data_IF_694358901870
#
_entry.id   IF_694358901870
#
_cell.length_a   1.000
_cell.length_b   1.000
_cell.length_c   1.000
_cell.angle_alpha   90.00
_cell.angle_beta   90.00
_cell.angle_gamma   90.00
#
_symmetry.space_group_name_H-M   'P 1'
#
loop_
_entity.id
_entity.type
_entity.pdbx_description
1 polymer ?
#
# COMPACT_ATOMS: atom_id res chain seq x y z
N UNK A 1 16.52 17.14 -22.68
CA UNK A 1 17.79 16.17 -23.44
C UNK A 1 18.57 16.95 -23.17
N UNK A 2 20.08 16.26 -23.02
CA UNK A 2 21.72 16.36 -22.48
C UNK A 2 22.16 16.75 -24.18
N UNK A 3 22.93 17.86 -24.23
CA UNK A 3 24.30 17.83 -25.44
C UNK A 3 24.64 17.12 -26.19
N UNK A 4 24.98 16.21 -24.89
CA UNK A 4 25.35 14.82 -25.54
C UNK A 4 24.75 13.96 -25.82
N UNK A 5 23.66 13.78 -25.52
CA UNK A 5 22.68 12.76 -26.36
C UNK A 5 21.93 12.83 -27.35
N UNK A 6 22.05 14.51 -28.06
CA UNK A 6 21.76 14.91 -29.23
C UNK A 6 23.01 14.68 -30.45
N UNK A 7 24.66 14.62 -30.05
CA UNK A 7 25.07 14.30 -30.57
C UNK A 7 25.22 13.14 -31.17
N UNK A 8 25.08 12.42 -29.88
CA UNK A 8 25.01 10.73 -29.93
C UNK A 8 23.97 9.99 -30.74
N UNK A 9 22.62 10.76 -30.85
CA UNK A 9 21.63 10.63 -31.78
C UNK A 9 22.06 11.37 -33.71
N UNK A 10 22.40 12.43 -33.56
CA UNK A 10 22.74 12.97 -34.61
C UNK A 10 24.16 11.66 -35.19
N UNK A 11 25.17 11.49 -34.49
CA UNK A 11 26.20 10.72 -34.90
C UNK A 11 25.36 9.41 -35.46
N UNK A 12 24.59 8.80 -34.85
CA UNK A 12 23.61 7.30 -34.79
C UNK A 12 22.65 7.81 -36.63
N UNK A 13 22.28 8.65 -36.76
CA UNK A 13 21.78 9.14 -37.61
C UNK A 13 22.49 9.09 -38.74
N UNK A 14 23.93 9.55 -38.93
CA UNK A 14 24.71 9.96 -40.20
C UNK A 14 25.65 8.48 -39.96
N UNK A 15 25.51 7.97 -39.35
CA UNK A 15 26.63 6.27 -39.50
C UNK A 15 25.35 5.89 -40.14
N UNK A 16 24.43 5.77 -39.63
CA UNK A 16 23.29 4.95 -41.00
C UNK A 16 22.59 5.42 -42.23
N UNK A 17 23.17 6.41 -42.67
CA UNK A 17 23.49 7.19 -43.65
C UNK A 17 24.86 6.47 -44.55
N UNK A 18 25.63 6.78 -43.78
CA UNK A 18 26.90 6.00 -44.50
C UNK A 18 27.08 4.25 -45.09
N UNK A 19 26.23 3.36 -43.69
CA UNK A 19 25.88 2.16 -44.33
C UNK A 19 25.08 1.96 -45.09
N UNK A 20 24.05 3.09 -45.09
CA UNK A 20 22.53 2.94 -46.41
C UNK A 20 23.81 3.17 -47.76
N UNK A 21 24.42 4.22 -48.09
CA UNK A 21 25.28 4.59 -48.75
C UNK A 21 26.44 3.21 -49.12
N UNK A 22 26.88 2.91 -48.26
CA UNK A 22 28.03 1.25 -48.79
C UNK A 22 26.93 0.15 -49.46
N UNK A 23 25.60 -0.05 -48.53
CA UNK A 23 24.79 -1.30 -48.53
C UNK A 23 24.36 -1.32 -50.03
N UNK A 24 24.12 -0.03 -50.65
CA UNK A 24 23.98 0.13 -52.09
C UNK A 24 24.80 -0.78 -52.95
N UNK A 25 25.59 -0.79 -52.71
CA UNK A 25 26.85 -1.87 -53.44
C UNK A 25 27.43 -3.24 -53.19
N UNK A 26 27.22 -3.91 -54.16
CA UNK A 26 27.74 -5.58 -53.43
C UNK A 26 29.07 -5.49 -53.10
N UNK A 27 29.65 -6.11 -52.38
CA UNK A 27 31.27 -6.18 -52.19
C UNK A 27 31.97 -6.02 -53.10
N UNK A 28 31.77 -7.16 -54.26
CA UNK A 28 32.18 -6.80 -55.80
C UNK A 28 32.37 -5.65 -57.06
N UNK A 29 31.73 -4.75 -56.34
CA UNK A 29 31.22 -3.13 -57.36
C UNK A 29 31.77 -2.18 -56.81
N UNK A 30 32.61 -1.79 -57.76
CA UNK A 30 33.50 -0.31 -57.23
C UNK A 30 32.36 0.57 -57.29
N UNK A 31 32.50 1.23 -56.20
CA UNK A 31 31.37 2.66 -55.96
C UNK A 31 31.83 3.47 -56.97
N UNK A 32 30.32 3.79 -57.78
CA UNK A 32 30.96 5.25 -58.64
C UNK A 32 31.28 6.79 -57.86
N UNK A 33 31.83 6.89 -58.65
CA UNK A 33 32.74 8.38 -57.92
C UNK A 33 31.77 8.94 -57.34
N UNK A 34 30.62 9.57 -57.85
CA UNK A 34 29.62 10.40 -57.00
C UNK A 34 29.39 9.89 -55.57
N UNK A 35 29.03 8.54 -55.55
CA UNK A 35 28.90 8.21 -54.10
C UNK A 35 29.61 7.69 -52.98
N UNK A 36 31.13 7.56 -53.69
CA UNK A 36 32.25 7.70 -52.87
C UNK A 36 32.33 8.90 -52.21
N UNK A 37 32.23 9.96 -52.89
CA UNK A 37 32.62 11.67 -52.88
C UNK A 37 31.40 12.14 -51.71
N UNK A 38 29.74 11.24 -52.43
CA UNK A 38 29.30 11.68 -50.76
C UNK A 38 29.33 11.12 -49.30
N UNK A 39 30.07 9.71 -49.76
CA UNK A 39 30.21 8.66 -48.18
C UNK A 39 31.56 9.64 -47.60
N UNK A 40 32.39 10.00 -48.71
CA UNK A 40 33.71 10.53 -47.51
C UNK A 40 33.18 11.70 -47.23
N UNK A 41 32.52 12.72 -47.50
CA UNK A 41 31.51 13.98 -47.07
C UNK A 41 30.70 13.48 -45.30
N UNK A 42 30.23 12.40 -45.69
CA UNK A 42 29.65 11.98 -44.53
C UNK A 42 30.21 11.25 -43.27
N UNK A 43 31.32 10.77 -43.99
CA UNK A 43 32.37 10.73 -42.88
C UNK A 43 33.14 11.42 -42.17
N UNK A 44 33.71 12.54 -42.75
CA UNK A 44 33.95 13.46 -42.05
C UNK A 44 33.11 14.38 -41.33
N UNK A 45 31.61 14.26 -41.33
CA UNK A 45 30.77 15.03 -40.50
C UNK A 45 31.11 13.95 -39.68
N UNK A 46 31.18 12.86 -39.49
CA UNK A 46 30.50 11.93 -38.26
C UNK A 46 32.37 11.79 -37.49
N UNK A 47 32.94 12.50 -37.95
CA UNK A 47 34.76 12.42 -37.47
C UNK A 47 34.53 13.49 -36.51
N UNK A 48 33.84 14.96 -37.50
CA UNK A 48 33.60 16.01 -36.54
C UNK A 48 32.68 16.06 -35.40
N UNK A 49 31.81 14.75 -35.33
CA UNK A 49 30.68 15.04 -34.25
C UNK A 49 31.61 13.93 -33.44
N UNK A 50 32.00 12.90 -33.89
CA UNK A 50 33.39 12.20 -32.77
C UNK A 50 33.88 13.28 -31.93
N UNK A 51 34.20 14.16 -32.84
CA UNK A 51 35.73 15.08 -32.19
C UNK A 51 34.85 15.61 -30.60
N UNK A 52 33.81 16.48 -31.64
CA UNK A 52 32.55 17.28 -30.20
C UNK A 52 32.54 16.11 -29.46
N UNK A 53 32.29 15.14 -29.28
CA UNK A 53 31.46 14.25 -28.48
C UNK A 53 32.56 13.87 -27.69
N UNK A 54 33.98 13.97 -27.81
CA UNK A 54 35.19 13.57 -26.77
C UNK A 54 35.74 14.70 -26.30
N UNK A 55 35.06 16.07 -26.80
CA UNK A 55 35.45 17.18 -26.12
C UNK A 55 34.39 17.21 -24.81
N UNK A 56 32.80 16.66 -25.33
CA UNK A 56 32.07 17.07 -24.18
C UNK A 56 32.25 15.86 -23.28
N UNK A 57 32.48 15.00 -23.71
CA UNK A 57 32.78 13.95 -22.45
C UNK A 57 34.10 14.50 -21.18
N UNK A 58 35.45 15.03 -22.09
CA UNK A 58 36.16 15.71 -21.24
C UNK A 58 36.15 16.67 -20.69
N UNK A 59 34.67 17.60 -21.39
CA UNK A 59 34.53 18.44 -20.13
C UNK A 59 33.74 17.92 -19.05
N UNK A 60 32.85 16.87 -19.03
CA UNK A 60 32.42 16.17 -18.40
C UNK A 60 33.02 15.38 -17.60
N UNK A 61 34.14 14.47 -17.55
CA UNK A 61 34.90 14.39 -16.58
C UNK A 61 35.74 14.98 -16.01
N UNK A 62 36.24 16.48 -16.42
CA UNK A 62 36.53 17.72 -15.45
C UNK A 62 36.06 18.40 -14.49
N UNK A 63 34.16 17.85 -14.91
CA UNK A 63 33.32 18.74 -14.01
C UNK A 63 33.02 17.25 -12.63
N UNK A 64 33.44 16.22 -13.10
CA UNK A 64 33.19 15.15 -12.69
C UNK A 64 34.69 15.26 -11.57
N UNK A 65 35.58 15.93 -12.08
CA UNK A 65 36.78 15.45 -10.74
C UNK A 65 37.34 16.56 -9.57
N UNK A 66 35.58 17.72 -9.81
CA UNK A 66 35.97 18.48 -8.51
C UNK A 66 35.49 17.27 -6.97
N UNK A 67 36.15 17.61 -6.31
CA UNK A 67 36.03 16.14 -5.19
C UNK A 67 34.88 16.81 -4.45
N UNK A 68 34.13 17.44 -4.01
CA UNK A 68 32.77 18.08 -3.80
C UNK A 68 31.57 17.50 -4.85
N UNK A 69 31.69 17.31 -5.92
CA UNK A 69 31.16 16.63 -6.99
C UNK A 69 31.03 15.31 -6.98
N UNK A 70 32.31 14.38 -6.94
CA UNK A 70 32.50 13.23 -6.68
C UNK A 70 31.77 12.59 -5.49
N UNK A 71 31.78 13.20 -4.10
CA UNK A 71 30.65 13.13 -3.13
C UNK A 71 29.48 12.72 -2.97
N UNK A 72 28.85 13.98 -4.21
CA UNK A 72 27.94 13.77 -4.30
C UNK A 72 27.04 13.34 -5.54
N UNK A 73 28.01 12.69 -6.65
CA UNK A 73 27.97 11.78 -7.29
C UNK A 73 28.02 10.74 -7.04
N UNK A 74 28.50 9.50 -5.83
CA UNK A 74 28.94 8.55 -5.49
C UNK A 74 27.52 8.31 -4.63
N UNK A 75 27.44 9.25 -3.66
CA UNK A 75 26.10 9.13 -2.93
C UNK A 75 24.87 9.36 -4.10
N UNK A 76 25.09 9.77 -5.17
CA UNK A 76 23.61 9.33 -5.86
C UNK A 76 23.88 8.10 -6.88
N UNK A 77 25.30 7.50 -7.40
CA UNK A 77 25.04 6.57 -7.52
C UNK A 77 24.87 4.96 -7.03
N UNK A 78 24.70 5.27 -5.79
CA UNK A 78 24.48 4.35 -4.75
C UNK A 78 23.09 4.08 -4.65
N UNK A 79 22.31 5.13 -5.61
CA UNK A 79 21.07 4.64 -5.44
C UNK A 79 20.37 4.70 -6.94
N UNK A 80 19.81 3.16 -7.19
CA UNK A 80 19.58 3.09 -8.02
C UNK A 80 18.39 4.35 -8.79
N UNK A 81 18.43 4.79 -9.96
CA UNK A 81 17.62 6.14 -10.06
C UNK A 81 17.97 7.41 -10.21
N UNK A 82 18.12 8.09 -11.30
CA UNK A 82 17.93 9.66 -11.11
C UNK A 82 16.72 9.87 -11.38
N UNK A 83 16.07 10.28 -10.62
CA UNK A 83 14.94 10.44 -10.65
C UNK A 83 14.00 10.88 -9.67
N UNK A 84 13.81 10.82 -8.47
CA UNK A 84 12.74 11.43 -7.16
C UNK A 84 13.46 11.17 -6.03
N UNK A 85 14.20 12.48 -6.17
CA UNK A 85 14.87 13.11 -4.42
C UNK A 85 14.50 14.36 -4.60
N UNK A 86 13.55 14.71 -4.19
CA UNK A 86 13.16 16.17 -3.96
C UNK A 86 14.08 17.01 -2.85
N UNK A 87 14.30 17.79 -2.67
CA UNK A 87 15.19 18.63 -2.10
C UNK A 87 14.92 18.63 -0.34
N UNK A 88 13.47 18.20 -0.32
CA UNK A 88 12.99 18.12 1.26
C UNK A 88 13.63 16.73 1.88
N UNK A 89 14.14 15.25 0.76
CA UNK A 89 14.71 14.11 1.50
C UNK A 89 16.28 14.95 1.85
N UNK A 90 16.70 15.56 1.71
CA UNK A 90 18.20 16.47 1.60
C UNK A 90 17.90 16.69 3.10
N UNK A 91 17.02 18.00 2.99
CA UNK A 91 16.84 18.61 4.60
C UNK A 91 16.58 18.24 5.54
N UNK A 92 15.94 16.44 5.24
CA UNK A 92 15.34 15.60 6.58
C UNK A 92 16.68 14.70 7.20
N UNK A 93 17.53 14.57 6.12
CA UNK A 93 18.79 13.58 5.99
C UNK A 93 19.83 14.60 6.91
N UNK A 94 19.59 16.10 6.64
CA UNK A 94 20.44 17.44 7.40
C UNK A 94 19.99 17.40 8.77
N UNK A 95 18.52 17.33 8.87
CA UNK A 95 18.39 17.45 10.35
C UNK A 95 18.66 16.24 11.05
N UNK A 96 18.54 15.31 10.34
CA UNK A 96 18.79 13.80 11.38
C UNK A 96 19.72 13.60 11.70
N UNK A 97 21.35 13.98 11.11
CA UNK A 97 22.44 13.84 10.96
C UNK A 97 23.22 14.90 11.63
N UNK A 98 22.60 15.45 12.11
CA UNK A 98 23.10 16.68 13.23
C UNK A 98 22.12 17.63 14.00
N UNK A 99 20.86 17.51 13.67
CA UNK A 99 20.30 18.85 14.13
C UNK A 99 20.16 20.21 13.56
N UNK A 100 19.45 20.83 13.73
CA UNK A 100 19.32 22.51 13.31
C UNK A 100 21.09 22.97 12.76
N UNK A 101 21.70 22.49 13.38
CA UNK A 101 22.96 22.72 13.09
C UNK A 101 24.25 22.45 11.79
N UNK A 102 23.42 21.23 11.25
CA UNK A 102 24.38 20.93 9.97
C UNK A 102 23.25 21.10 8.56
N UNK A 103 22.06 22.00 8.95
CA UNK A 103 21.74 22.66 7.57
C UNK A 103 22.32 23.42 6.84
N UNK A 104 22.33 23.64 5.78
CA UNK A 104 22.80 24.84 5.31
C UNK A 104 22.22 25.99 5.52
N UNK A 105 22.86 27.20 4.95
CA UNK A 105 22.48 28.76 5.61
C UNK A 105 21.00 28.99 4.96
N UNK A 106 20.98 28.25 3.67
CA UNK A 106 19.48 28.70 2.59
C UNK A 106 18.62 27.97 3.34
N UNK A 107 18.81 26.28 3.64
CA UNK A 107 17.83 25.47 4.59
C UNK A 107 17.50 25.51 5.91
N UNK A 108 18.41 26.56 6.52
CA UNK A 108 18.36 26.58 7.90
C UNK A 108 17.36 28.04 8.13
N UNK A 109 17.30 28.90 7.18
CA UNK A 109 16.75 30.44 6.98
C UNK A 109 15.29 29.64 6.22
N UNK A 110 14.61 28.49 5.39
CA UNK A 110 13.91 28.15 4.86
C UNK A 110 13.33 27.70 6.36
N UNK A 111 13.81 27.05 7.17
CA UNK A 111 13.29 26.25 7.96
C UNK A 111 13.16 27.40 9.69
N UNK A 112 13.69 28.36 9.29
CA UNK A 112 13.79 29.60 10.64
C UNK A 112 12.34 30.61 10.00
N UNK A 113 12.40 30.94 8.61
CA UNK A 113 11.15 31.54 7.91
C UNK A 113 9.73 30.95 8.42
N UNK A 114 9.98 29.43 8.62
CA UNK A 114 8.84 28.77 8.88
C UNK A 114 8.75 28.46 10.42
N UNK A 115 9.94 28.85 11.85
CA UNK A 115 9.95 28.66 12.45
C UNK A 115 9.48 29.93 13.09
N UNK A 116 8.69 30.89 13.82
CA UNK A 116 8.07 32.57 14.37
C UNK A 116 8.26 31.84 15.69
N UNK A 117 9.49 32.02 17.03
CA UNK A 117 9.55 31.97 18.22
C UNK A 117 8.74 31.63 19.20
N UNK A 118 7.46 31.80 18.66
CA UNK A 118 6.23 31.93 19.31
C UNK A 118 5.33 30.51 19.73
N UNK A 119 6.36 29.51 19.05
CA UNK A 119 5.22 28.31 18.59
C UNK A 119 6.12 27.19 19.68
N UNK A 120 6.63 27.80 20.38
CA UNK A 120 7.06 26.80 21.51
C UNK A 120 6.45 26.82 22.83
N UNK A 121 5.50 27.96 23.10
CA UNK A 121 4.40 28.26 23.79
C UNK A 121 3.31 27.69 24.03
N UNK A 122 2.79 27.19 22.89
CA UNK A 122 1.14 27.11 22.17
C UNK A 122 0.95 26.03 21.58
N UNK A 123 1.06 24.84 22.32
CA UNK A 123 0.04 23.56 22.60
C UNK A 123 -0.92 23.97 23.19
N UNK A 124 -1.93 24.75 22.02
CA UNK A 124 -3.12 24.56 22.62
C UNK A 124 -3.78 24.12 21.13
N UNK A 125 -5.28 23.25 21.59
CA UNK A 125 -5.91 22.19 20.51
C UNK A 125 -6.93 23.11 19.40
N UNK A 126 -6.31 24.52 19.49
CA UNK A 126 -7.88 25.54 18.80
C UNK A 126 -7.35 26.63 18.00
N UNK A 127 -5.94 26.29 16.81
CA UNK A 127 -5.88 26.91 15.41
C UNK A 127 -6.14 25.55 14.45
N UNK A 128 -6.73 25.23 13.09
CA UNK A 128 -6.56 24.49 12.30
C UNK A 128 -6.14 24.93 11.48
N UNK A 129 -5.18 25.87 11.08
CA UNK A 129 -4.62 26.84 9.67
C UNK A 129 -3.64 26.92 10.10
N UNK A 130 -2.63 26.50 10.24
CA UNK A 130 -1.25 26.54 9.53
C UNK A 130 0.48 25.84 9.61
N UNK A 131 0.53 24.83 8.57
CA UNK A 131 1.47 24.40 7.98
C UNK A 131 2.31 22.81 8.62
N UNK A 132 0.76 22.08 8.40
CA UNK A 132 0.83 20.63 8.48
C UNK A 132 0.60 20.28 7.33
N UNK A 133 -0.18 20.63 6.04
CA UNK A 133 -0.61 19.83 5.25
C UNK A 133 0.12 19.01 4.08
N UNK A 134 1.35 19.15 4.03
CA UNK A 134 2.03 19.34 2.35
C UNK A 134 3.03 17.95 2.88
N UNK A 135 3.40 18.09 3.33
CA UNK A 135 4.77 16.89 3.64
C UNK A 135 4.18 15.48 4.29
N UNK A 136 3.05 15.64 4.78
CA UNK A 136 2.34 14.86 5.62
C UNK A 136 1.67 13.29 4.75
N UNK A 137 1.11 13.99 3.76
CA UNK A 137 0.40 13.55 2.98
C UNK A 137 0.45 11.90 2.27
N UNK A 138 1.41 12.55 1.55
CA UNK A 138 2.39 10.77 0.41
C UNK A 138 3.07 10.10 1.77
N UNK A 139 3.72 10.63 3.04
CA UNK A 139 4.18 9.75 3.50
C UNK A 139 3.04 9.06 4.65
N UNK A 140 2.04 9.34 4.72
CA UNK A 140 0.83 8.72 4.86
C UNK A 140 -0.02 7.83 3.90
N UNK A 141 0.32 8.39 2.66
CA UNK A 141 -0.12 7.00 1.90
C UNK A 141 0.82 5.97 1.57
N UNK A 142 2.03 6.45 1.57
CA UNK A 142 3.29 5.04 1.79
C UNK A 142 3.19 4.34 2.45
N UNK A 143 2.65 4.28 4.39
CA UNK A 143 2.62 3.94 5.66
C UNK A 143 1.16 3.35 5.40
N UNK A 144 0.01 4.22 4.59
CA UNK A 144 -1.14 3.43 4.55
C UNK A 144 -1.07 1.10 3.95
N UNK A 145 -0.24 2.06 2.82
CA UNK A 145 -0.08 1.03 1.98
C UNK A 145 0.66 -0.18 2.75
N UNK A 146 1.57 0.10 3.37
CA UNK A 146 2.26 -0.79 4.39
C UNK A 146 1.17 -1.33 5.14
N UNK A 147 1.04 -0.93 5.47
CA UNK A 147 -0.24 -0.93 6.61
C UNK A 147 -1.53 -2.31 6.32
N UNK A 148 -1.97 -1.74 4.89
CA UNK A 148 -2.83 -2.59 4.34
C UNK A 148 -2.14 -4.29 3.97
N UNK A 149 -0.63 -4.12 3.62
CA UNK A 149 -0.45 -5.36 3.36
C UNK A 149 -0.01 -6.47 4.53
N UNK A 150 -0.60 -5.52 5.74
CA UNK A 150 0.08 -6.68 7.26
C UNK A 150 -1.78 -6.32 7.96
N UNK A 151 -2.92 -5.71 7.25
CA UNK A 151 -4.09 -5.97 8.15
C UNK A 151 -5.05 -6.61 7.03
N UNK A 152 -5.28 -7.46 7.54
CA UNK A 152 -6.00 -8.69 7.12
C UNK A 152 -7.61 -7.68 6.76
N UNK A 153 -8.13 -6.82 8.07
CA UNK A 153 -9.27 -6.39 8.18
C UNK A 153 -9.52 -5.14 6.84
N UNK A 154 -8.52 -4.68 6.89
CA UNK A 154 -8.07 -3.09 6.14
C UNK A 154 -8.73 -3.00 4.71
N UNK A 155 -8.28 -4.25 3.82
CA UNK A 155 -9.01 -4.48 2.58
C UNK A 155 -9.95 -5.21 2.07
N UNK A 156 -10.62 -5.60 3.50
CA UNK A 156 -11.90 -5.84 3.27
C UNK A 156 -13.10 -5.23 3.48
N UNK A 157 -12.69 -4.11 4.60
CA UNK A 157 -13.42 -3.01 5.20
C UNK A 157 -13.91 -1.71 4.22
N UNK A 158 -15.19 -1.17 4.67
CA UNK A 158 -15.09 0.12 3.92
C UNK A 158 -14.11 1.33 4.91
N UNK A 159 -13.48 1.83 4.51
CA UNK A 159 -12.33 2.75 5.12
C UNK A 159 -13.50 4.25 5.03
N UNK A 160 -13.53 5.21 6.26
CA UNK A 160 -13.62 6.39 5.87
C UNK A 160 -13.11 7.81 6.57
N UNK A 161 -12.30 8.51 5.94
CA UNK A 161 -11.89 9.99 6.32
C UNK A 161 -12.29 10.43 7.20
N UNK A 162 -12.04 11.08 8.19
CA UNK A 162 -12.57 12.48 8.86
C UNK A 162 -11.42 13.50 9.14
N UNK A 163 -11.50 14.66 9.49
CA UNK A 163 -10.76 15.68 9.59
C UNK A 163 -10.78 15.87 11.14
N UNK A 164 -11.43 15.69 11.55
CA UNK A 164 -11.23 15.81 13.16
C UNK A 164 -11.55 14.35 13.84
N UNK A 165 -11.30 14.65 15.04
CA UNK A 165 -11.52 13.18 15.98
C UNK A 165 -12.70 13.18 17.57
N UNK A 166 -13.57 14.14 16.81
CA UNK A 166 -15.00 14.21 17.80
C UNK A 166 -15.75 13.28 17.52
N UNK A 167 -16.42 12.36 18.37
CA UNK A 167 -16.85 11.05 18.42
C UNK A 167 -18.21 11.45 17.28
N UNK A 168 -18.30 10.00 16.39
CA UNK A 168 -19.10 10.38 15.34
C UNK A 168 -20.31 9.64 15.35
N UNK A 169 -21.33 9.88 15.74
CA UNK A 169 -22.45 8.53 16.15
C UNK A 169 -22.90 8.55 14.12
N UNK A 170 -23.16 7.27 14.11
CA UNK A 170 -22.97 6.62 12.70
C UNK A 170 -24.81 6.30 12.98
N UNK A 171 -26.04 6.51 12.15
CA UNK A 171 -27.31 6.14 12.44
C UNK A 171 -27.19 4.55 12.12
N UNK A 172 -27.54 3.56 12.51
CA UNK A 172 -27.68 2.37 12.33
C UNK A 172 -29.05 1.81 12.64
N UNK A 173 -29.93 1.73 11.74
CA UNK A 173 -31.13 0.40 11.99
C UNK A 173 -31.25 -1.06 10.85
N UNK A 174 -31.66 -1.55 11.71
CA UNK A 174 -32.24 -2.67 11.19
C UNK A 174 -33.05 -3.10 10.89
N UNK A 175 -34.19 -2.73 10.33
CA UNK A 175 -35.46 -3.20 9.66
C UNK A 175 -35.36 -4.51 9.05
N UNK A 176 -34.65 -5.28 9.16
CA UNK A 176 -34.52 -6.97 8.93
C UNK A 176 -35.66 -7.65 8.22
N UNK A 177 -35.98 -7.19 10.33
CA UNK A 177 -37.44 -8.25 10.38
C UNK A 177 -39.07 -7.41 10.09
N UNK A 178 -38.64 -6.35 9.84
CA UNK A 178 -39.66 -5.11 9.19
C UNK A 178 -40.85 -5.61 8.02
N UNK A 179 -41.60 -6.11 7.97
CA UNK A 179 -42.81 -6.39 6.79
C UNK A 179 -43.76 -5.65 6.46
N UNK A 180 -44.08 -5.05 5.33
CA UNK A 180 -45.37 -4.74 4.94
C UNK A 180 -46.64 -5.49 5.17
N UNK A 181 -47.67 -5.00 5.26
CA UNK A 181 -49.38 -5.56 5.45
C UNK A 181 -49.58 -5.59 4.22
N UNK A 182 -51.03 -6.42 3.72
CA UNK A 182 -51.63 -6.22 2.62
C UNK A 182 -52.80 -5.66 3.01
N UNK A 183 -53.10 -4.38 3.03
CA UNK A 183 -54.56 -3.51 3.41
C UNK A 183 -55.61 -3.39 2.38
N UNK A 184 -56.90 -3.89 2.95
CA UNK A 184 -57.78 -4.00 2.26
C UNK A 184 -58.48 -2.74 1.70
N UNK A 185 -59.14 -2.41 0.95
CA UNK A 185 -59.97 -1.25 0.75
C UNK A 185 -60.92 -0.81 1.88
N UNK A 186 -60.69 0.78 2.05
CA UNK A 186 -61.00 1.62 3.32
C UNK A 186 -60.31 0.47 4.81
N UNK A 187 -59.41 0.00 4.97
CA UNK A 187 -58.56 -0.47 5.90
C UNK A 187 -57.53 0.26 6.53
N UNK A 188 -57.65 0.71 7.70
CA UNK A 188 -56.86 1.71 8.39
C UNK A 188 -55.18 0.80 8.58
N UNK A 189 -54.49 1.59 7.93
CA UNK A 189 -52.64 0.84 8.16
C UNK A 189 -52.12 0.91 9.29
N UNK A 190 -51.74 -0.17 9.97
CA UNK A 190 -50.95 -0.30 11.25
C UNK A 190 -49.49 0.53 11.05
N UNK A 191 -49.38 0.94 12.19
CA UNK A 191 -48.05 1.93 12.12
C UNK A 191 -46.62 0.75 12.90
N UNK A 192 -45.80 1.12 11.76
CA UNK A 192 -44.47 -0.04 12.43
C UNK A 192 -43.61 1.27 12.38
N UNK A 193 -42.65 1.24 13.76
CA UNK A 193 -41.91 2.69 14.00
C UNK A 193 -40.46 1.93 13.96
N UNK A 194 -39.93 1.96 13.29
CA UNK A 194 -38.50 1.60 13.08
C UNK A 194 -37.37 2.33 13.91
N UNK A 195 -37.25 1.78 15.11
CA UNK A 195 -36.15 2.18 15.68
C UNK A 195 -35.14 2.59 15.18
N UNK A 196 -34.60 3.45 15.33
CA UNK A 196 -33.24 4.15 15.31
C UNK A 196 -31.96 3.92 16.37
N UNK A 197 -31.16 3.16 16.19
CA UNK A 197 -29.85 2.98 16.89
C UNK A 197 -28.65 3.66 16.76
N UNK A 198 -28.15 4.15 17.54
CA UNK A 198 -26.79 5.24 17.25
C UNK A 198 -25.78 4.57 17.87
N UNK A 199 -24.74 4.44 16.95
CA UNK A 199 -23.44 3.53 17.06
C UNK A 199 -22.45 4.81 17.55
N UNK A 200 -21.38 4.89 18.07
CA UNK A 200 -20.65 5.99 18.55
C UNK A 200 -19.13 5.16 17.98
N UNK A 201 -18.63 5.78 16.94
CA UNK A 201 -17.11 5.56 16.26
C UNK A 201 -16.83 6.50 16.90
N UNK A 202 -15.80 6.29 18.20
CA UNK A 202 -14.90 6.76 18.79
C UNK A 202 -13.28 5.90 18.21
N UNK A 203 -12.79 7.42 18.45
CA UNK A 203 -10.97 7.20 17.47
C UNK A 203 -9.73 7.30 18.58
N UNK A 204 -9.21 6.18 18.21
CA UNK A 204 -8.10 5.59 19.20
C UNK A 204 -6.63 6.33 18.70
N UNK A 205 -5.81 6.51 19.59
CA UNK A 205 -4.12 7.11 18.79
C UNK A 205 -3.68 5.97 19.02
N UNK A 206 -3.33 5.09 18.36
CA UNK A 206 -2.18 4.14 17.84
C UNK A 206 -0.46 4.80 17.74
N UNK A 207 0.35 3.74 18.94
CA UNK A 207 1.90 4.07 18.82
C UNK A 207 2.72 2.79 18.80
N UNK A 208 3.49 3.15 17.76
CA UNK A 208 4.46 1.95 17.33
C UNK A 208 5.74 1.35 18.26
N UNK A 209 5.52 2.13 19.18
CA UNK A 209 6.78 1.94 20.46
C UNK A 209 8.02 2.85 19.85
N UNK A 210 8.87 3.44 20.76
CA UNK A 210 10.19 4.10 20.73
C UNK A 210 10.82 3.05 20.33
N UNK A 211 11.17 2.92 18.99
CA UNK A 211 12.60 2.34 18.52
C UNK A 211 14.03 3.64 19.06
N UNK A 212 14.97 2.88 19.90
CA UNK A 212 16.15 3.61 20.11
C UNK A 212 17.45 3.07 18.56
N UNK A 213 17.52 4.37 18.25
CA UNK A 213 18.66 3.91 17.14
C UNK A 213 20.10 4.65 17.51
N UNK A 214 20.82 4.00 17.54
CA UNK A 214 22.64 4.86 17.74
C UNK A 214 22.52 6.06 16.73
N UNK A 215 23.56 6.80 16.97
CA UNK A 215 23.94 7.94 16.37
C UNK A 215 24.82 7.62 14.84
N UNK A 216 25.45 6.49 15.65
CA UNK A 216 27.06 5.87 14.66
C UNK A 216 25.97 5.13 13.98
N UNK A 217 25.08 3.83 14.16
CA UNK A 217 24.70 2.85 13.27
C UNK A 217 23.83 3.76 11.87
N UNK A 218 22.96 5.24 12.08
CA UNK A 218 22.49 5.77 11.10
C UNK A 218 24.09 6.38 9.94
N UNK A 219 24.72 6.78 10.56
CA UNK A 219 26.06 7.26 9.69
C UNK A 219 27.18 6.39 9.10
N UNK A 220 27.15 5.32 10.20
CA UNK A 220 28.04 3.99 9.10
C UNK A 220 27.04 2.82 8.63
N UNK A 221 25.82 3.15 8.73
CA UNK A 221 24.87 2.09 8.12
C UNK A 221 24.87 2.14 6.18
N UNK A 222 25.78 0.68 5.70
CA UNK A 222 25.53 0.34 3.96
C UNK A 222 24.36 0.42 3.44
N UNK A 223 23.10 0.23 5.03
CA UNK A 223 21.87 -0.04 4.66
C UNK A 223 21.09 1.11 4.76
N UNK A 224 20.00 1.17 3.99
CA UNK A 224 18.81 2.34 3.87
C UNK A 224 18.34 1.72 5.43
N UNK A 225 18.57 2.53 6.83
CA UNK A 225 17.90 2.24 7.50
C UNK A 225 17.07 2.74 7.68
N UNK A 226 16.70 3.81 7.27
CA UNK A 226 15.44 4.73 7.57
C UNK A 226 14.59 3.97 6.40
N UNK A 227 14.64 3.79 5.66
CA UNK A 227 13.31 2.60 5.13
C UNK A 227 12.96 1.36 5.77
N UNK A 228 14.15 0.98 6.52
CA UNK A 228 13.63 -0.28 7.16
C UNK A 228 12.97 -0.07 8.57
N UNK A 229 13.38 1.34 9.23
CA UNK A 229 12.55 1.87 10.38
C UNK A 229 11.49 2.27 9.87
N UNK A 230 10.99 2.65 8.49
CA UNK A 230 9.67 2.93 8.52
C UNK A 230 8.54 2.01 8.40
N UNK A 231 9.31 0.49 7.70
CA UNK A 231 8.87 -0.68 7.41
C UNK A 231 8.23 -0.98 8.66
N UNK A 232 9.15 -1.16 9.64
CA UNK A 232 9.17 -1.48 10.58
C UNK A 232 7.53 -0.94 11.67
N UNK A 233 8.21 0.33 11.50
CA UNK A 233 6.62 1.06 12.36
C UNK A 233 5.96 0.67 11.48
N UNK A 234 5.40 0.81 10.22
CA UNK A 234 4.46 0.33 9.90
C UNK A 234 3.63 -0.74 9.69
N UNK A 235 4.30 -1.85 10.04
CA UNK A 235 4.21 -3.35 10.21
C UNK A 235 3.69 -3.52 12.00
N UNK A 236 4.26 -2.76 12.73
CA UNK A 236 3.71 -2.38 13.84
C UNK A 236 2.57 -2.22 13.89
N UNK A 237 2.38 -1.08 13.49
CA UNK A 237 0.87 -0.03 13.68
C UNK A 237 -0.24 -1.06 12.77
N UNK A 238 0.00 -1.66 11.30
CA UNK A 238 -0.83 -2.51 10.74
C UNK A 238 -1.36 -3.75 11.41
N UNK A 239 -0.61 -4.01 12.25
CA UNK A 239 -0.86 -5.44 13.22
C UNK A 239 -1.36 -5.26 14.45
N UNK A 240 -1.05 -3.82 15.49
CA UNK A 240 -2.00 -4.05 16.38
C UNK A 240 -3.08 -3.40 16.15
N UNK A 241 -3.53 -2.45 15.09
CA UNK A 241 -5.05 -2.42 14.18
C UNK A 241 -5.91 -3.01 13.89
N UNK A 242 -4.82 -4.08 13.33
CA UNK A 242 -5.91 -5.20 12.08
C UNK A 242 -6.27 -6.14 13.75
N UNK A 243 -5.36 -6.09 15.13
CA UNK A 243 -5.93 -6.86 16.17
C UNK A 243 -7.07 -6.40 16.63
N UNK A 244 -6.81 -5.55 16.86
CA UNK A 244 -8.49 -4.40 17.53
C UNK A 244 -9.63 -4.56 16.45
N UNK A 245 -9.66 -4.26 15.23
CA UNK A 245 -10.51 -4.90 14.48
C UNK A 245 -11.07 -5.85 14.37
N UNK A 246 -10.27 -7.17 14.91
CA UNK A 246 -10.60 -8.31 14.78
C UNK A 246 -11.22 -8.81 16.37
N UNK A 247 -10.64 -8.66 17.22
CA UNK A 247 -10.61 -9.20 18.30
C UNK A 247 -10.74 -8.20 19.56
N UNK A 248 -10.83 -6.71 18.84
CA UNK A 248 -11.24 -5.31 20.00
C UNK A 248 -12.15 -5.61 21.11
N UNK A 249 -12.65 -5.32 22.27
CA UNK A 249 -13.51 -5.36 22.72
C UNK A 249 -14.72 -4.19 22.89
N UNK A 250 -14.40 -3.14 22.03
CA UNK A 250 -15.32 -1.94 21.96
C UNK A 250 -15.22 -1.11 23.55
N UNK A 251 -14.45 -1.15 24.33
CA UNK A 251 -14.50 -0.36 25.80
C UNK A 251 -12.66 -0.51 25.66
N UNK A 252 -12.49 0.93 25.64
CA UNK A 252 -11.19 1.39 25.55
C UNK A 252 -10.23 0.90 24.71
N UNK A 253 -10.88 0.75 23.38
CA UNK A 253 -10.51 -0.14 22.03
C UNK A 253 -11.47 -0.10 21.23
N UNK A 254 -10.87 0.27 20.09
CA UNK A 254 -12.21 -0.35 18.49
C UNK A 254 -12.64 -1.57 18.81
N UNK A 255 -13.56 -1.83 18.36
CA UNK A 255 -14.76 -3.02 18.18
C UNK A 255 -14.70 -3.73 17.01
N UNK A 256 -14.24 -4.46 17.35
CA UNK A 256 -13.57 -6.02 16.68
C UNK A 256 -15.04 -6.92 16.08
N UNK A 257 -14.75 -7.04 14.78
CA UNK A 257 -15.70 -7.90 13.89
C UNK A 257 -15.67 -9.21 14.97
N UNK A 258 -15.33 -9.79 15.16
CA UNK A 258 -15.15 -10.99 15.86
C UNK A 258 -16.39 -10.52 17.65
N UNK A 259 -15.82 -9.34 18.13
CA UNK A 259 -16.72 -9.08 18.79
C UNK A 259 -18.16 -9.14 18.62
N UNK A 260 -18.02 -7.90 17.64
CA UNK A 260 -19.61 -7.47 16.82
C UNK A 260 -20.19 -8.54 16.64
N UNK A 261 -19.95 -9.26 15.65
CA UNK A 261 -21.06 -10.31 14.91
C UNK A 261 -21.21 -11.85 15.99
N UNK A 262 -22.60 -11.61 15.57
CA UNK A 262 -23.79 -12.32 16.08
C UNK A 262 -23.22 -14.15 15.39
N UNK A 263 -23.52 -15.20 16.54
CA UNK A 263 -22.90 -15.76 16.15
C UNK A 263 -24.22 -16.68 15.18
N UNK A 264 -23.60 -17.09 14.14
CA UNK A 264 -24.37 -17.71 13.13
C UNK A 264 -24.59 -19.16 13.08
N UNK A 265 -23.48 -20.09 13.46
CA UNK A 265 -23.46 -21.53 13.85
C UNK A 265 -22.74 -21.87 14.76
N UNK A 266 -23.29 -22.37 16.11
CA UNK A 266 -21.69 -22.97 16.78
C UNK A 266 -22.01 -24.52 16.85
N UNK A 267 -20.40 -25.07 16.78
CA UNK A 267 -20.41 -26.07 16.52
C UNK A 267 -20.79 -27.42 17.26
N UNK A 268 -20.92 -28.58 17.15
CA UNK A 268 -21.19 -29.25 18.04
C UNK A 268 -20.49 -29.41 19.21
N UNK A 269 -21.49 -29.75 20.96
CA UNK A 269 -20.70 -29.90 22.05
C UNK A 269 -19.35 -30.67 22.02
N UNK A 270 -18.77 -30.34 21.89
CA UNK A 270 -16.96 -30.74 22.13
C UNK A 270 -16.28 -30.71 20.97
N UNK A 271 -16.80 -30.27 20.27
CA UNK A 271 -16.07 -30.52 18.47
C UNK A 271 -15.36 -28.75 18.68
N UNK A 272 -13.78 -29.41 19.10
CA UNK A 272 -13.19 -27.70 19.39
C UNK A 272 -12.19 -27.53 18.65
N UNK A 273 -11.30 -28.38 18.06
CA UNK A 273 -10.21 -28.66 16.92
C UNK A 273 -10.86 -28.72 15.23
N UNK A 274 -11.72 -29.19 15.42
CA UNK A 274 -12.28 -29.55 13.66
C UNK A 274 -13.52 -28.85 13.39
N UNK A 275 -13.70 -28.58 12.55
CA UNK A 275 -14.49 -28.21 11.66
C UNK A 275 -15.37 -29.62 10.76
N UNK A 276 -16.36 -29.54 10.58
CA UNK A 276 -16.79 -30.14 9.03
C UNK A 276 -18.04 -29.78 8.41
N UNK A 277 -18.16 -30.11 7.11
CA UNK A 277 -18.77 -29.92 6.09
C UNK A 277 -20.03 -29.13 6.24
N UNK A 278 -20.92 -29.41 7.10
CA UNK A 278 -22.23 -29.18 7.35
C UNK A 278 -22.15 -28.12 8.32
N UNK A 279 -20.87 -27.73 9.41
CA UNK A 279 -21.20 -26.59 9.68
C UNK A 279 -20.85 -25.57 9.34
N UNK A 280 -19.95 -25.30 7.89
CA UNK A 280 -20.35 -24.39 6.76
C UNK A 280 -21.31 -24.53 6.35
N UNK A 281 -22.02 -25.33 5.62
CA UNK A 281 -23.40 -24.80 5.14
C UNK A 281 -23.86 -24.49 5.74
N UNK A 282 -24.02 -24.73 6.89
CA UNK A 282 -25.10 -23.63 7.98
C UNK A 282 -24.38 -22.71 8.58
N UNK A 283 -23.23 -22.26 8.91
CA UNK A 283 -22.67 -20.90 8.60
C UNK A 283 -22.92 -20.04 7.75
N UNK A 284 -22.80 -20.38 6.37
CA UNK A 284 -23.48 -19.58 5.06
C UNK A 284 -25.03 -19.66 5.01
N UNK A 285 -25.47 -20.44 5.27
CA UNK A 285 -27.51 -20.19 5.16
C UNK A 285 -27.89 -19.85 6.61
N UNK A 286 -26.85 -19.06 7.54
CA UNK A 286 -27.30 -18.30 8.68
C UNK A 286 -27.48 -17.12 8.48
N UNK A 287 -26.89 -16.78 7.11
CA UNK A 287 -27.08 -15.21 6.67
C UNK A 287 -27.96 -15.12 5.45
N UNK A 288 -28.43 -13.69 5.46
CA UNK A 288 -29.70 -13.77 4.96
C UNK A 288 -29.17 -13.81 3.21
N UNK A 289 -29.79 -14.80 2.42
CA UNK A 289 -29.64 -14.55 0.84
C UNK A 289 -29.38 -13.25 0.31
N UNK A 290 -30.15 -11.72 0.98
CA UNK A 290 -29.92 -11.10 0.73
C UNK A 290 -28.65 -10.11 0.44
N UNK A 291 -28.05 -10.56 1.84
CA UNK A 291 -26.61 -10.02 1.96
C UNK A 291 -25.34 -11.14 1.36
N UNK A 292 -26.26 -12.21 1.42
CA UNK A 292 -25.08 -13.56 0.50
C UNK A 292 -24.79 -13.00 -0.89
N UNK A 293 -25.74 -12.71 -1.69
CA UNK A 293 -25.57 -12.21 -3.02
C UNK A 293 -24.45 -10.54 -3.34
N UNK A 294 -24.19 -10.14 -2.52
CA UNK A 294 -24.04 -8.68 -2.33
C UNK A 294 -22.06 -9.02 -2.29
N UNK A 295 -21.62 -7.70 -3.82
CA UNK A 295 -20.42 -8.05 -3.60
C UNK A 295 -19.58 -7.89 -2.13
N UNK A 296 -18.40 -8.29 -1.65
CA UNK A 296 -17.74 -8.00 -0.63
C UNK A 296 -18.18 -9.11 0.40
N UNK A 297 -19.02 -10.34 0.39
CA UNK A 297 -19.24 -11.62 0.94
C UNK A 297 -17.75 -12.40 1.15
N UNK A 298 -17.56 -12.87 2.26
CA UNK A 298 -16.70 -13.70 1.70
C UNK A 298 -16.34 -14.73 3.45
N UNK A 299 -15.49 -15.59 3.32
CA UNK A 299 -15.14 -15.97 4.42
C UNK A 299 -13.67 -15.57 5.18
N UNK A 300 -13.74 -14.99 6.54
CA UNK A 300 -12.38 -14.97 7.24
C UNK A 300 -12.17 -15.86 8.08
N UNK A 301 -10.79 -16.16 8.20
CA UNK A 301 -10.29 -17.11 9.40
C UNK A 301 -8.69 -17.28 9.36
N UNK A 302 -8.31 -17.78 10.37
CA UNK A 302 -6.77 -17.60 10.32
C UNK A 302 -6.20 -18.88 9.42
N UNK A 303 -4.83 -18.82 9.12
CA UNK A 303 -4.20 -19.66 8.44
C UNK A 303 -4.56 -21.51 8.83
N UNK A 304 -4.14 -21.25 10.16
CA UNK A 304 -4.50 -22.38 10.93
C UNK A 304 -6.07 -23.34 10.77
N UNK A 305 -6.93 -22.09 10.62
CA UNK A 305 -8.38 -22.50 10.42
C UNK A 305 -8.12 -23.08 8.50
N UNK A 306 -7.78 -22.68 7.93
CA UNK A 306 -7.97 -22.88 6.55
C UNK A 306 -6.98 -24.36 6.29
N UNK A 307 -5.83 -24.40 6.89
CA UNK A 307 -5.11 -25.50 7.33
C UNK A 307 -6.48 -26.90 7.58
N UNK A 308 -7.23 -26.66 8.58
CA UNK A 308 -8.11 -27.43 8.77
C UNK A 308 -9.32 -28.24 7.49
N UNK A 309 -9.71 -27.19 7.16
CA UNK A 309 -10.30 -26.88 5.82
C UNK A 309 -9.92 -27.79 5.39
N UNK A 310 -8.77 -27.32 4.41
CA UNK A 310 -7.85 -28.24 3.54
C UNK A 310 -7.63 -29.85 3.73
N UNK A 311 -7.88 -30.14 4.86
CA UNK A 311 -7.68 -31.36 5.12
C UNK A 311 -9.07 -32.34 5.80
N UNK A 312 -10.19 -31.59 5.15
CA UNK A 312 -11.63 -32.68 5.25
C UNK A 312 -11.63 -33.24 3.52
N UNK A 313 -12.12 -34.37 4.12
CA UNK A 313 -12.32 -35.01 3.07
C UNK A 313 -13.69 -35.41 2.79
N UNK A 314 -14.04 -36.26 1.18
CA UNK A 314 -14.89 -36.81 1.15
C UNK A 314 -14.98 -38.18 1.45
N UNK A 315 -16.41 -38.98 1.60
CA UNK A 315 -16.08 -40.85 1.76
C UNK A 315 -15.55 -41.27 0.46
N UNK A 316 -14.40 -40.83 -0.69
CA UNK A 316 -13.82 -41.35 -1.49
C UNK A 316 -12.34 -40.64 -1.04
N UNK A 317 -11.92 -40.48 0.33
CA UNK A 317 -11.07 -40.10 0.60
C UNK A 317 -10.27 -38.41 -0.47
N UNK A 318 -11.23 -37.76 -0.92
CA UNK A 318 -10.95 -36.74 -2.15
C UNK A 318 -11.15 -35.55 -0.78
N UNK A 319 -10.22 -34.64 -1.24
CA UNK A 319 -10.26 -33.12 -0.59
C UNK A 319 -11.67 -32.92 -0.83
N UNK A 320 -12.14 -31.86 -0.32
CA UNK A 320 -13.67 -31.39 -0.36
C UNK A 320 -13.35 -29.78 -1.20
N UNK A 321 -12.13 -29.41 -0.52
CA UNK A 321 -11.50 -28.11 -0.64
C UNK A 321 -10.38 -28.13 -1.62
N UNK A 322 -10.49 -28.05 -3.20
CA UNK A 322 -9.27 -27.93 -4.09
C UNK A 322 -8.53 -26.80 -4.18
N UNK A 323 -7.63 -26.12 -3.68
CA UNK A 323 -6.91 -24.64 -4.67
C UNK A 323 -7.06 -24.63 -6.12
N UNK A 324 -7.39 -23.55 -6.34
CA UNK A 324 -6.93 -22.99 -7.28
C UNK A 324 -5.90 -23.50 -7.94
N UNK A 325 -5.72 -24.44 -9.17
CA UNK A 325 -4.68 -25.51 -9.70
C UNK A 325 -3.73 -24.42 -10.74
N UNK A 326 -4.45 -23.47 -10.95
CA UNK A 326 -3.98 -22.52 -12.16
C UNK A 326 -2.38 -21.47 -11.05
N UNK A 327 -1.29 -21.66 -11.11
CA UNK A 327 -0.72 -21.15 -10.74
C UNK A 327 -0.44 -19.71 -10.63
N UNK A 328 0.18 -19.23 -9.75
CA UNK A 328 0.41 -17.97 -8.90
C UNK A 328 -0.51 -17.12 -9.09
N UNK A 329 -0.88 -17.55 -7.94
CA UNK A 329 -1.72 -16.13 -6.79
C UNK A 329 -1.06 -14.98 -6.79
N UNK A 330 0.12 -14.65 -6.73
CA UNK A 330 1.37 -13.88 -6.45
C UNK A 330 1.89 -12.70 -7.91
N UNK A 331 1.26 -12.94 -8.94
CA UNK A 331 1.86 -12.90 -10.23
C UNK A 331 0.55 -13.41 -11.37
N UNK A 332 -0.28 -12.49 -11.40
CA UNK A 332 -1.09 -12.48 -12.84
C UNK A 332 -2.23 -14.16 -12.85
N UNK A 333 -3.38 -13.18 -12.05
CA UNK A 333 -4.45 -14.17 -12.68
C UNK A 333 -5.03 -15.86 -12.10
N UNK A 334 -3.93 -15.90 -11.38
CA UNK A 334 -4.33 -17.66 -10.79
C UNK A 334 -5.67 -17.69 -10.02
N UNK A 335 -6.45 -18.61 -10.36
CA UNK A 335 -8.38 -18.60 -9.72
C UNK A 335 -7.53 -18.59 -8.25
N UNK A 336 -8.32 -17.26 -7.65
CA UNK A 336 -8.45 -17.00 -6.17
C UNK A 336 -8.80 -18.58 -5.04
N UNK A 337 -8.42 -18.79 -4.01
CA UNK A 337 -8.91 -19.87 -3.46
C UNK A 337 -10.15 -19.85 -2.76
N UNK A 338 -11.15 -20.51 -3.61
CA UNK A 338 -12.60 -19.66 -3.09
C UNK A 338 -13.15 -21.74 -2.33
N UNK A 339 -13.97 -21.14 -1.33
CA UNK A 339 -14.78 -22.20 -0.48
C UNK A 339 -16.28 -21.83 -1.07
N UNK A 340 -16.73 -22.98 -1.48
CA UNK A 340 -18.18 -22.55 -1.52
C UNK A 340 -18.53 -21.75 -2.83
N UNK A 341 -17.49 -21.47 -3.50
CA UNK A 341 -17.76 -20.21 -4.53
C UNK A 341 -17.31 -18.61 -3.94
N UNK A 342 -17.30 -18.60 -2.70
CA UNK A 342 -16.52 -17.36 -1.91
C UNK A 342 -15.30 -17.25 -1.63
N UNK A 343 -14.41 -16.45 -1.51
CA UNK A 343 -13.29 -16.17 -1.34
C UNK A 343 -12.84 -16.04 -0.23
N UNK A 344 -11.87 -16.39 0.45
CA UNK A 344 -11.29 -16.60 1.80
C UNK A 344 -9.88 -15.29 1.87
N UNK A 345 -10.64 -15.02 2.75
CA UNK A 345 -9.51 -13.65 3.65
C UNK A 345 -8.94 -14.70 4.91
N UNK A 346 -7.46 -14.35 4.62
CA UNK A 346 -6.53 -14.99 5.72
C UNK A 346 -6.58 -13.58 6.58
N UNK A 347 -6.33 -13.69 7.88
CA UNK A 347 -6.20 -12.91 9.41
C UNK A 347 -5.74 -13.63 9.86
N UNK A 348 -4.29 -13.34 10.45
CA UNK A 348 -3.42 -13.72 11.67
C UNK A 348 -4.20 -13.28 13.07
N UNK A 349 -4.97 -12.87 13.06
CA UNK A 349 -5.92 -12.55 14.69
C UNK A 349 -7.04 -12.78 15.00
N UNK A 350 -7.24 -13.06 13.72
CA UNK A 350 -8.58 -14.12 14.07
C UNK A 350 -8.20 -15.30 15.29
N UNK A 351 -9.10 -15.40 15.99
CA UNK A 351 -9.09 -16.62 16.71
C UNK A 351 -8.91 -18.30 16.31
N UNK A 352 -7.73 -18.79 16.92
CA UNK A 352 -7.33 -20.35 16.85
C UNK A 352 -8.70 -21.00 16.77
N UNK A 353 -8.93 -22.77 16.18
CA UNK A 353 -10.33 -23.35 16.76
C UNK A 353 -9.50 -23.32 18.25
N UNK A 354 -10.33 -23.21 19.44
CA UNK A 354 -10.76 -23.44 20.43
C UNK A 354 -12.13 -23.82 21.08
N UNK A 355 -12.16 -23.92 21.89
CA UNK A 355 -13.67 -24.05 22.99
C UNK A 355 -13.88 -22.53 22.96
N UNK A 356 -15.52 -22.33 22.72
CA UNK A 356 -15.90 -20.64 22.80
C UNK A 356 -15.06 -19.92 21.76
N UNK A 357 -14.48 -20.36 21.00
CA UNK A 357 -13.45 -19.50 20.15
C UNK A 357 -14.50 -18.80 18.79
N UNK A 358 -14.79 -18.04 17.95
CA UNK A 358 -14.90 -17.99 17.18
C UNK A 358 -14.50 -17.83 15.79
N UNK A 359 -13.85 -18.89 15.33
CA UNK A 359 -12.51 -19.24 14.50
C UNK A 359 -12.70 -19.02 12.96
N UNK A 360 -13.91 -19.23 12.64
CA UNK A 360 -14.35 -18.48 11.43
C UNK A 360 -15.33 -17.54 11.22
N UNK A 361 -15.23 -16.53 10.57
CA UNK A 361 -16.33 -15.83 10.23
C UNK A 361 -16.92 -15.41 8.65
N UNK A 362 -18.44 -15.64 8.02
CA UNK A 362 -18.64 -15.49 6.94
C UNK A 362 -19.64 -14.29 7.22
N UNK A 363 -19.66 -13.50 5.87
CA UNK A 363 -20.83 -11.95 5.65
C UNK A 363 -19.98 -11.52 5.00
N UNK A 364 -20.87 -9.97 4.81
CA UNK A 364 -20.33 -8.83 3.70
C UNK A 364 -19.54 -8.16 4.77
N UNK A 365 -18.37 -8.94 4.38
CA UNK A 365 -17.43 -7.80 5.92
C UNK A 365 -17.14 -6.52 5.24
N UNK A 366 -17.35 -6.16 3.88
CA UNK A 366 -17.44 -3.98 3.96
C UNK A 366 -18.52 -3.57 4.17
N UNK A 367 -19.56 -4.34 5.12
CA UNK A 367 -20.26 -3.84 6.35
C UNK A 367 -19.53 -2.76 7.41
N UNK A 368 -18.19 -3.51 7.99
CA UNK A 368 -17.45 -2.98 8.60
C UNK A 368 -16.80 -1.70 8.58
N UNK A 369 -16.98 -0.43 8.98
CA UNK A 369 -16.68 0.46 8.84
C UNK A 369 -15.23 0.62 9.62
N UNK A 370 -14.09 1.25 8.88
CA UNK A 370 -12.96 1.45 9.51
C UNK A 370 -12.90 3.31 9.49
N UNK A 371 -13.05 4.10 10.39
CA UNK A 371 -12.55 5.54 10.41
C UNK A 371 -11.43 5.71 11.25
N UNK A 372 -10.50 6.24 9.72
CA UNK A 372 -9.51 7.17 10.07
C UNK A 372 -9.46 8.78 10.39
N UNK A 373 -8.72 9.17 11.22
CA UNK A 373 -8.45 10.75 11.34
C UNK A 373 -7.32 11.22 10.82
N UNK A 374 -7.40 11.84 9.78
CA UNK A 374 -6.37 12.86 9.47
C UNK A 374 -5.76 14.29 10.70
N UNK A 375 -4.76 14.26 10.65
CA UNK A 375 -4.29 15.55 11.64
C UNK A 375 -2.48 15.35 11.55
#
# INVERSE_FOLDING_TARGET
>A
MSKLQALRELRSTKAKEANDINNKYAADQRMPKEDADKMDAVLAEVEAIDNDISRENRRAQLAAEDPAAQQAALLNLATREPGKQSDESKALRAFMAGGISNMSQEDRARMLARQTPDIRNAMSTTTTTEGGFTVATEYQKSLEIAMKAYGGMRPVATGIRTATGASMNFPATDPTAEEGEIVGQNGAVSGLDTVFSNFSMDVWKYSSKKIALPFELVQDSFIDIEAYVQALLAMRLGRIQNRHFTVGTGSGQPNGVVTAAASGKVGTTGQTLSVIYDDLVDLEHSVDPAYRSMPGVGYMMHDSSVKVLRKIKDGQNRPIFVPGYEADALINGGAPDRLMGRPIYINQHMPVMAANAKSILFGQLSKYIIRDVMD
#
